data_IF_058927612028
#
_entry.id   IF_058927612028
#
_cell.length_a   1.000
_cell.length_b   1.000
_cell.length_c   1.000
_cell.angle_alpha   90.00
_cell.angle_beta   90.00
_cell.angle_gamma   90.00
#
_symmetry.space_group_name_H-M   'P 1'
#
loop_
_entity.id
_entity.type
_entity.pdbx_description
1 polymer ?
#
# COMPACT_ATOMS: atom_id res chain seq x y z
N UNK A 1 -18.35 16.89 5.35
CA UNK A 1 -17.44 16.42 5.53
C UNK A 1 -16.57 17.25 6.94
N UNK A 2 -16.22 16.51 7.64
CA UNK A 2 -15.55 16.43 8.93
C UNK A 2 -14.07 17.06 8.47
N UNK A 3 -13.59 17.99 9.40
CA UNK A 3 -12.30 18.28 9.50
C UNK A 3 -11.36 17.84 10.77
N UNK A 4 -12.60 17.29 11.87
CA UNK A 4 -11.64 17.05 13.21
C UNK A 4 -12.31 15.71 13.48
N UNK A 5 -11.78 14.91 13.95
CA UNK A 5 -12.05 13.15 14.07
C UNK A 5 -12.09 12.79 15.71
N UNK A 6 -12.56 12.65 16.55
CA UNK A 6 -12.15 11.86 17.74
C UNK A 6 -12.94 10.83 18.17
N UNK A 7 -11.54 9.87 18.82
CA UNK A 7 -12.20 8.20 18.81
C UNK A 7 -12.09 8.62 20.53
N UNK A 8 -13.68 7.86 20.81
CA UNK A 8 -13.47 8.46 22.11
C UNK A 8 -14.24 6.61 22.94
N UNK A 9 -13.17 6.59 24.24
CA UNK A 9 -13.67 5.42 25.36
C UNK A 9 -15.13 6.10 25.96
N UNK A 10 -15.60 6.79 25.69
CA UNK A 10 -16.44 7.48 26.50
C UNK A 10 -17.84 7.15 25.80
N UNK A 11 -17.73 6.64 24.10
CA UNK A 11 -18.52 6.61 23.07
C UNK A 11 -18.98 5.14 23.14
N UNK A 12 -20.28 4.69 23.01
CA UNK A 12 -20.67 3.16 23.08
C UNK A 12 -20.61 2.62 21.85
N UNK A 13 -20.12 1.43 21.42
CA UNK A 13 -20.29 0.52 19.98
C UNK A 13 -21.82 1.35 19.41
N UNK A 14 -21.26 1.69 17.81
CA UNK A 14 -22.66 2.42 17.08
C UNK A 14 -22.77 3.43 17.41
N UNK A 15 -22.22 3.91 18.17
CA UNK A 15 -22.37 5.93 18.52
C UNK A 15 -21.42 6.27 17.36
N UNK A 16 -22.21 7.28 16.75
CA UNK A 16 -21.68 8.53 15.92
C UNK A 16 -22.56 9.66 16.19
N UNK A 17 -21.36 10.46 17.00
CA UNK A 17 -22.09 12.09 17.50
C UNK A 17 -21.42 13.12 16.54
N UNK A 18 -22.47 13.53 15.79
CA UNK A 18 -21.93 14.86 14.79
C UNK A 18 -22.00 16.18 15.30
N UNK A 19 -21.24 16.85 15.45
CA UNK A 19 -20.81 18.27 15.44
C UNK A 19 -20.75 19.36 14.75
N UNK A 20 -21.89 19.42 14.11
CA UNK A 20 -22.19 20.05 12.31
C UNK A 20 -21.49 21.27 12.69
N UNK A 21 -21.82 22.13 13.37
CA UNK A 21 -21.36 23.67 14.19
C UNK A 21 -19.66 23.74 13.34
N UNK A 22 -19.47 22.55 14.25
CA UNK A 22 -17.51 22.44 14.34
C UNK A 22 -16.78 21.78 13.39
N UNK A 23 -17.28 21.37 12.86
CA UNK A 23 -17.01 19.91 11.42
C UNK A 23 -16.15 19.40 12.01
N UNK A 24 -16.87 18.89 13.23
CA UNK A 24 -16.64 17.66 14.12
C UNK A 24 -17.18 16.49 14.10
N UNK A 25 -16.37 15.03 14.48
CA UNK A 25 -17.10 13.55 14.59
C UNK A 25 -16.55 13.27 15.67
N UNK A 26 -17.52 12.43 16.23
CA UNK A 26 -17.09 12.16 17.51
C UNK A 26 -17.53 10.50 17.23
N UNK A 27 -16.54 9.17 17.23
CA UNK A 27 -17.08 7.62 16.61
C UNK A 27 -15.80 6.64 18.26
N UNK A 28 -17.09 5.83 18.53
CA UNK A 28 -16.29 5.18 19.39
C UNK A 28 -14.72 4.13 19.33
N UNK A 29 -13.95 4.54 20.37
CA UNK A 29 -12.31 3.94 20.48
C UNK A 29 -12.82 2.25 20.46
N UNK A 30 -13.51 1.95 21.23
CA UNK A 30 -13.88 0.38 21.32
C UNK A 30 -14.21 -0.23 19.65
N UNK A 31 -14.94 0.57 19.43
CA UNK A 31 -15.26 -0.24 17.62
C UNK A 31 -14.00 0.10 16.93
N UNK A 32 -13.40 1.04 17.20
CA UNK A 32 -11.71 1.18 16.26
C UNK A 32 -11.15 0.45 16.85
N UNK A 33 -11.12 -0.20 18.15
CA UNK A 33 -10.06 -1.76 18.46
C UNK A 33 -10.52 -2.84 18.08
N UNK A 34 -11.71 -2.71 17.79
CA UNK A 34 -12.52 -3.80 17.20
C UNK A 34 -11.87 -3.81 15.93
N UNK A 35 -12.11 -3.25 14.93
CA UNK A 35 -11.83 -2.75 13.73
C UNK A 35 -10.33 -3.02 13.42
N UNK A 36 -9.09 -2.65 14.48
CA UNK A 36 -7.63 -2.91 13.83
C UNK A 36 -7.55 -4.02 14.43
N UNK A 37 -8.11 -4.98 15.37
CA UNK A 37 -7.61 -5.87 15.75
C UNK A 37 -8.26 -7.57 15.29
N UNK A 38 -9.24 -7.35 14.37
CA UNK A 38 -10.02 -8.79 13.50
C UNK A 38 -10.76 -8.18 12.28
N UNK A 39 -10.80 -8.88 11.36
CA UNK A 39 -12.00 -8.58 10.38
C UNK A 39 -13.43 -8.36 10.66
N UNK A 40 -13.46 -7.59 10.88
CA UNK A 40 -14.77 -7.26 11.51
C UNK A 40 -15.53 -6.73 10.00
N UNK A 41 -17.26 -6.47 10.20
CA UNK A 41 -17.75 -5.89 9.12
C UNK A 41 -17.33 -5.18 8.47
N UNK A 42 -16.29 -4.32 8.48
CA UNK A 42 -15.93 -3.25 7.80
C UNK A 42 -16.73 -2.57 6.11
N UNK A 43 -16.75 -3.49 5.79
CA UNK A 43 -17.35 -3.54 4.03
C UNK A 43 -19.19 -3.77 4.47
N UNK A 44 -19.62 -2.86 5.31
CA UNK A 44 -21.07 -2.68 5.99
C UNK A 44 -21.54 -1.21 5.82
N UNK A 45 -22.85 -0.82 5.48
CA UNK A 45 -22.79 0.43 5.28
C UNK A 45 -23.49 0.68 6.80
N UNK A 46 -22.88 0.85 7.83
CA UNK A 46 -22.98 1.33 9.67
C UNK A 46 -22.42 2.69 9.73
N UNK A 47 -22.94 3.37 10.43
CA UNK A 47 -22.94 4.85 10.83
C UNK A 47 -21.13 4.81 10.52
N UNK A 48 -20.26 3.71 11.59
CA UNK A 48 -19.22 4.41 12.02
C UNK A 48 -18.03 3.89 10.71
N UNK A 49 -18.60 2.65 10.01
CA UNK A 49 -17.75 1.90 8.86
C UNK A 49 -17.50 3.38 7.70
N UNK A 50 -18.71 4.08 7.49
CA UNK A 50 -18.86 5.05 6.41
C UNK A 50 -17.95 6.19 6.87
N UNK A 51 -17.98 6.80 8.44
CA UNK A 51 -17.80 7.90 8.65
C UNK A 51 -15.76 7.71 8.93
N UNK A 52 -15.34 6.45 9.03
CA UNK A 52 -14.13 5.65 8.89
C UNK A 52 -13.79 5.73 7.38
N UNK A 53 -14.75 5.26 6.06
CA UNK A 53 -14.34 5.23 4.97
C UNK A 53 -13.82 6.93 4.83
N UNK A 54 -14.44 7.86 5.09
CA UNK A 54 -14.83 8.74 4.65
C UNK A 54 -13.54 9.86 5.31
N UNK A 55 -13.10 9.32 6.34
CA UNK A 55 -11.98 9.65 6.73
C UNK A 55 -10.48 9.48 6.37
N UNK A 56 -10.86 7.95 5.42
CA UNK A 56 -9.60 7.66 4.80
C UNK A 56 -9.27 8.01 3.45
N UNK A 57 -10.50 8.33 2.94
CA UNK A 57 -10.55 8.92 1.52
C UNK A 57 -9.97 10.19 1.52
N UNK A 58 -10.45 11.27 2.59
CA UNK A 58 -10.38 12.63 2.93
C UNK A 58 -9.73 12.87 3.94
N UNK A 59 -7.96 11.91 4.01
CA UNK A 59 -6.99 12.35 5.28
C UNK A 59 -6.75 13.65 4.65
N UNK A 60 -6.71 13.78 3.71
CA UNK A 60 -5.95 15.60 3.04
C UNK A 60 -6.80 16.46 3.79
N UNK A 61 -8.00 16.16 4.10
CA UNK A 61 -8.38 17.61 4.19
C UNK A 61 -8.92 17.63 5.98
N UNK A 62 -8.92 16.54 6.52
CA UNK A 62 -8.28 16.51 8.33
C UNK A 62 -7.06 17.23 8.39
N UNK A 63 -8.07 17.92 9.63
CA UNK A 63 -6.51 18.68 10.43
C UNK A 63 -6.55 18.74 11.66
N UNK A 64 -7.32 17.34 12.82
CA UNK A 64 -6.81 16.68 13.44
C UNK A 64 -7.27 15.72 14.15
N UNK A 65 -6.86 14.57 14.48
CA UNK A 65 -7.26 13.62 15.07
C UNK A 65 -7.35 13.46 16.64
N UNK A 66 -7.87 13.78 17.46
CA UNK A 66 -8.18 13.04 19.16
C UNK A 66 -8.31 11.59 19.26
N UNK A 67 -7.35 11.27 20.68
CA UNK A 67 -7.96 9.66 20.47
C UNK A 67 -7.95 9.70 22.13
N UNK A 68 -9.34 10.03 23.09
CA UNK A 68 -9.35 9.79 24.41
C UNK A 68 -9.48 7.97 24.92
N UNK A 69 -8.46 8.08 25.63
CA UNK A 69 -8.75 6.38 26.03
C UNK A 69 -9.09 6.64 27.66
N UNK A 70 -10.15 7.80 27.78
CA UNK A 70 -10.63 7.36 29.15
C UNK A 70 -12.24 7.25 29.36
N UNK A 71 -11.89 6.03 30.15
CA UNK A 71 -13.51 5.40 30.20
C UNK A 71 -13.84 5.80 31.41
N UNK A 72 -15.63 5.37 31.56
CA UNK A 72 -15.47 5.66 33.01
C UNK A 72 -14.99 4.75 33.69
N UNK A 73 -14.60 3.57 33.39
CA UNK A 73 -14.31 2.58 33.97
C UNK A 73 -12.32 2.23 33.97
N UNK A 74 -11.79 3.43 33.42
CA UNK A 74 -10.58 3.25 33.22
C UNK A 74 -9.73 3.23 32.03
N UNK A 75 -9.05 3.16 31.56
CA UNK A 75 -7.77 3.65 30.81
C UNK A 75 -8.47 1.69 29.85
N UNK A 76 -8.62 1.97 28.37
CA UNK A 76 -9.02 0.48 27.30
C UNK A 76 -7.74 0.00 27.29
N UNK A 77 -6.95 0.48 27.10
CA UNK A 77 -5.51 0.57 26.37
C UNK A 77 -4.97 -0.85 27.13
N UNK A 78 -4.91 -2.29 26.13
CA UNK A 78 -3.97 -3.50 26.83
C UNK A 78 -2.97 -3.24 25.63
N UNK A 79 -1.85 -4.32 26.12
CA UNK A 79 -0.79 -4.19 25.04
C UNK A 79 -0.77 -4.90 23.42
N UNK A 80 -2.03 -5.39 23.26
CA UNK A 80 -1.97 -5.58 21.86
C UNK A 80 -2.95 -4.47 21.37
N UNK A 81 -3.57 -3.89 21.90
CA UNK A 81 -4.13 -2.94 21.28
C UNK A 81 -3.91 -1.52 21.37
N UNK A 82 -2.44 -1.57 22.47
CA UNK A 82 -1.75 -0.65 22.07
C UNK A 82 -1.12 -0.60 20.87
N UNK A 83 -0.83 -1.91 20.37
CA UNK A 83 0.38 -2.18 19.12
C UNK A 83 -0.70 -1.94 18.00
N UNK A 84 -1.45 -1.94 17.85
CA UNK A 84 -2.86 -1.47 16.87
C UNK A 84 -3.12 0.06 16.68
N UNK A 85 -3.44 0.31 17.76
CA UNK A 85 -3.32 2.19 17.74
C UNK A 85 -2.64 2.33 17.16
N UNK A 86 -1.07 2.50 17.91
CA UNK A 86 0.04 2.91 17.46
C UNK A 86 0.47 2.56 15.61
N UNK A 87 0.07 1.67 15.53
CA UNK A 87 -0.38 1.19 13.85
C UNK A 87 -1.32 2.55 13.11
N UNK A 88 -2.14 2.62 13.70
CA UNK A 88 -3.23 3.30 13.27
C UNK A 88 -2.96 4.81 12.98
N UNK A 89 -2.37 5.34 14.14
CA UNK A 89 -1.85 6.88 14.37
C UNK A 89 -0.76 6.68 13.13
N UNK A 90 0.27 5.82 13.02
CA UNK A 90 1.05 6.16 12.21
C UNK A 90 0.63 6.39 10.76
N UNK A 91 -0.57 6.23 10.52
CA UNK A 91 -1.25 6.43 8.71
C UNK A 91 -1.41 7.82 8.85
N UNK A 92 -1.70 8.79 9.45
CA UNK A 92 -1.83 9.71 9.57
C UNK A 92 -0.72 10.73 9.31
N UNK A 93 -0.79 11.63 8.18
CA UNK A 93 0.10 12.68 7.58
C UNK A 93 1.07 13.76 8.57
N UNK A 94 1.96 14.41 8.24
CA UNK A 94 3.02 15.38 9.66
C UNK A 94 2.03 16.55 9.29
N UNK A 95 0.84 16.65 8.62
CA UNK A 95 0.48 17.75 8.06
C UNK A 95 -1.27 18.14 9.55
N UNK A 96 -1.44 16.77 9.78
CA UNK A 96 -2.37 16.62 10.93
C UNK A 96 -2.05 16.25 12.32
N UNK A 97 -2.44 17.59 13.01
CA UNK A 97 -2.45 17.41 14.57
C UNK A 97 -2.94 16.63 15.29
N UNK A 98 -2.52 15.17 15.53
CA UNK A 98 -2.67 14.34 16.57
C UNK A 98 -2.28 14.76 18.03
N UNK A 99 -4.00 14.23 18.66
CA UNK A 99 -3.92 14.90 20.00
C UNK A 99 -4.23 13.46 21.10
N UNK A 100 -3.75 12.76 21.94
CA UNK A 100 -3.89 11.78 22.45
C UNK A 100 -4.04 12.51 24.44
N UNK A 101 -5.57 11.79 24.73
CA UNK A 101 -5.77 11.84 26.01
C UNK A 101 -6.11 10.59 26.94
N UNK A 102 -5.31 10.41 28.36
CA UNK A 102 -4.70 9.31 28.43
C UNK A 102 -4.69 9.83 29.81
N UNK A 103 -4.60 8.47 31.58
CA UNK A 103 -4.94 8.78 32.50
C UNK A 103 -3.68 9.39 33.51
N UNK A 104 -3.69 10.45 34.38
CA UNK A 104 -3.02 11.23 34.50
C UNK A 104 -1.79 10.42 35.53
N UNK A 105 -2.51 9.35 35.89
CA UNK A 105 -1.51 8.61 37.21
C UNK A 105 -0.84 7.37 36.33
N UNK A 106 -0.67 6.99 35.16
CA UNK A 106 -0.52 5.57 34.33
C UNK A 106 0.59 6.46 33.84
N UNK A 107 1.58 5.28 33.67
CA UNK A 107 2.80 5.22 33.11
C UNK A 107 2.40 4.68 31.38
N UNK A 108 1.83 6.13 30.78
CA UNK A 108 0.99 5.32 29.60
C UNK A 108 1.52 5.22 28.67
N UNK A 109 1.65 4.09 28.02
CA UNK A 109 2.39 3.20 26.78
C UNK A 109 1.98 4.07 25.81
N UNK A 110 1.29 4.77 25.62
CA UNK A 110 0.72 5.05 24.30
C UNK A 110 2.07 6.52 24.04
N UNK A 111 1.59 7.39 24.69
CA UNK A 111 2.86 9.01 24.66
C UNK A 111 4.44 7.91 24.90
N UNK A 112 4.33 7.40 26.01
CA UNK A 112 5.63 6.94 25.68
C UNK A 112 6.13 6.25 24.82
N UNK A 113 5.27 5.17 24.22
CA UNK A 113 6.02 4.61 22.83
C UNK A 113 5.86 5.33 21.53
N UNK A 114 5.16 6.40 21.34
CA UNK A 114 5.20 7.39 20.63
C UNK A 114 6.68 8.18 20.62
N UNK A 115 7.07 8.55 21.61
CA UNK A 115 8.12 9.44 22.31
C UNK A 115 9.20 8.53 21.76
N UNK A 116 9.41 7.33 21.51
CA UNK A 116 10.57 6.29 21.13
C UNK A 116 10.43 6.27 19.77
N UNK A 117 9.61 6.67 18.80
CA UNK A 117 9.53 6.69 17.52
C UNK A 117 9.99 7.97 16.48
N UNK A 118 11.03 7.54 15.59
CA UNK A 118 11.36 8.84 14.78
C UNK A 118 10.85 9.43 13.99
N UNK A 119 9.53 8.84 13.92
CA UNK A 119 8.21 8.82 12.53
C UNK A 119 7.00 9.10 13.65
N UNK A 120 6.85 9.76 14.27
CA UNK A 120 5.29 10.18 15.10
C UNK A 120 5.27 11.57 14.66
N UNK A 121 3.95 11.72 13.58
CA UNK A 121 3.15 12.91 13.67
C UNK A 121 2.29 13.44 14.70
N UNK A 122 2.64 12.73 15.86
CA UNK A 122 1.72 13.12 17.22
C UNK A 122 2.40 14.54 17.85
N UNK A 123 1.36 15.95 17.67
CA UNK A 123 2.32 17.41 18.33
C UNK A 123 1.76 17.12 19.50
N UNK A 124 0.64 16.35 20.40
CA UNK A 124 0.87 16.57 22.03
C UNK A 124 0.56 15.67 22.29
N UNK A 125 0.77 14.99 23.54
CA UNK A 125 -0.04 13.93 24.59
C UNK A 125 -0.45 14.59 25.69
N UNK A 126 -1.67 14.56 26.25
CA UNK A 126 -2.20 15.31 27.29
C UNK A 126 -2.54 14.16 28.25
N UNK A 127 -2.59 14.72 29.27
CA UNK A 127 -2.89 13.78 30.76
C UNK A 127 -4.89 14.12 31.14
N UNK A 128 -4.90 13.67 31.59
CA UNK A 128 -6.84 13.25 31.78
C UNK A 128 -7.51 14.37 32.34
N UNK A 129 -6.39 15.20 33.52
CA UNK A 129 -6.91 16.38 34.20
C UNK A 129 -6.62 17.35 33.57
N UNK A 130 -5.40 17.11 32.34
CA UNK A 130 -5.07 18.07 31.82
C UNK A 130 -4.05 18.88 32.53
N UNK A 131 -3.17 18.32 33.48
CA UNK A 131 -2.21 18.96 34.47
C UNK A 131 -0.87 18.99 34.27
N UNK A 132 -0.71 18.29 32.26
CA UNK A 132 0.78 17.83 31.79
C UNK A 132 -0.10 17.63 29.82
N UNK A 133 1.12 18.68 29.68
CA UNK A 133 1.03 18.44 28.19
C UNK A 133 1.98 18.22 27.45
N UNK A 134 2.61 17.20 27.53
CA UNK A 134 3.79 17.08 26.01
C UNK A 134 3.84 17.33 25.11
N UNK A 135 4.43 18.05 24.50
CA UNK A 135 4.71 18.12 22.77
C UNK A 135 5.88 17.28 22.18
N UNK A 136 5.79 16.63 21.20
CA UNK A 136 6.05 15.47 20.98
C UNK A 136 7.04 16.32 19.71
N UNK A 137 8.47 16.52 19.43
CA UNK A 137 9.34 17.49 18.31
C UNK A 137 10.15 16.55 17.75
N UNK A 138 9.48 16.24 16.86
CA UNK A 138 10.64 15.71 15.37
C UNK A 138 11.56 16.46 14.88
N UNK A 139 12.91 15.87 15.21
CA UNK A 139 13.99 17.10 14.97
C UNK A 139 14.95 15.64 14.40
N UNK A 140 15.18 15.22 12.82
CA UNK A 140 15.87 14.45 12.25
C UNK A 140 15.73 14.52 10.88
N UNK A 141 17.41 15.15 10.83
CA UNK A 141 17.57 15.12 8.88
C UNK A 141 17.48 13.69 8.46
N UNK A 142 16.32 13.08 7.82
CA UNK A 142 16.48 12.25 7.36
C UNK A 142 16.72 12.11 5.71
N UNK A 143 18.26 11.62 5.27
CA UNK A 143 18.37 11.86 3.82
C UNK A 143 17.18 10.83 3.14
N UNK A 144 17.17 11.16 2.12
CA UNK A 144 16.02 11.30 1.45
C UNK A 144 16.07 9.45 0.57
N UNK A 145 15.40 8.07 0.56
CA UNK A 145 15.92 7.42 0.70
C UNK A 145 16.05 6.46 -0.56
N UNK A 146 16.84 6.27 -1.48
CA UNK A 146 16.86 5.45 -2.70
C UNK A 146 15.74 4.56 -2.66
N UNK A 147 14.62 4.32 -3.46
CA UNK A 147 13.67 3.01 -4.31
C UNK A 147 13.96 2.94 -5.27
N UNK A 148 14.18 1.07 -5.60
CA UNK A 148 13.96 0.26 -7.02
C UNK A 148 12.87 -0.22 -6.79
N UNK A 149 11.97 -0.11 -7.70
CA UNK A 149 10.38 -0.72 -7.72
C UNK A 149 10.26 -1.49 -8.93
N UNK A 150 9.65 -2.89 -8.92
CA UNK A 150 9.73 -3.63 -9.30
C UNK A 150 8.10 -4.15 -9.18
N UNK A 151 7.21 -3.29 -10.70
CA UNK A 151 5.69 -3.51 -9.56
C UNK A 151 5.23 -2.29 -10.55
N UNK A 152 3.70 -2.00 -10.24
CA UNK A 152 2.54 -1.35 -10.93
C UNK A 152 2.30 -0.41 -9.92
N UNK A 153 1.28 0.52 -10.50
CA UNK A 153 0.91 1.43 -9.53
C UNK A 153 0.58 1.63 -8.03
N UNK A 154 0.04 0.18 -7.44
CA UNK A 154 0.01 -0.16 -6.29
C UNK A 154 1.20 0.31 -5.08
N UNK A 155 2.65 0.32 -6.13
CA UNK A 155 4.11 0.42 -5.42
C UNK A 155 4.51 2.06 -5.73
N UNK A 156 4.30 2.18 -7.25
CA UNK A 156 4.39 3.87 -7.38
C UNK A 156 3.50 4.78 -6.80
N UNK A 157 2.14 4.65 -6.74
CA UNK A 157 1.39 5.50 -5.83
C UNK A 157 1.70 5.49 -4.63
N UNK A 158 2.28 4.80 -3.76
CA UNK A 158 2.78 5.52 -2.34
C UNK A 158 3.58 6.62 -2.38
N UNK A 159 4.66 6.79 -2.70
CA UNK A 159 5.73 7.81 -3.20
C UNK A 159 4.83 9.19 -3.99
N UNK A 160 3.93 9.20 -4.91
CA UNK A 160 2.82 10.11 -4.95
C UNK A 160 2.17 10.55 -3.88
N UNK A 161 1.79 9.78 -3.12
CA UNK A 161 0.79 10.38 -1.74
C UNK A 161 1.73 10.71 -0.70
N UNK A 162 2.75 10.32 -0.42
CA UNK A 162 3.80 10.70 0.36
C UNK A 162 4.54 11.91 0.17
N UNK A 163 4.46 12.85 -1.03
CA UNK A 163 5.20 13.90 -1.39
C UNK A 163 3.85 14.64 -1.33
N UNK A 164 2.95 14.34 -1.78
CA UNK A 164 1.89 14.91 -2.12
C UNK A 164 1.18 15.57 -0.13
N UNK A 165 1.89 14.59 0.53
CA UNK A 165 0.99 14.87 1.82
C UNK A 165 1.92 15.20 3.30
N UNK A 166 2.98 15.07 2.80
CA UNK A 166 3.85 15.55 3.89
C UNK A 166 4.69 16.41 3.55
N UNK A 167 5.73 17.19 4.17
CA UNK A 167 6.60 18.55 3.74
C UNK A 167 7.84 18.12 3.56
N UNK A 168 8.33 17.14 3.18
CA UNK A 168 9.34 16.78 2.19
C UNK A 168 9.56 15.73 1.79
N UNK A 169 9.76 15.42 1.03
CA UNK A 169 10.16 14.09 0.04
C UNK A 169 11.51 13.30 0.92
N UNK A 170 10.88 12.18 0.99
CA UNK A 170 11.33 10.92 1.92
C UNK A 170 12.60 10.06 1.26
N UNK A 171 11.65 9.98 0.30
CA UNK A 171 12.36 8.48 -0.80
C UNK A 171 12.76 9.51 -2.20
N UNK A 172 13.51 8.97 -2.81
CA UNK A 172 14.02 9.22 -4.43
C UNK A 172 14.20 7.63 -4.86
N UNK A 173 13.21 7.96 -6.05
CA UNK A 173 12.73 6.71 -7.03
C UNK A 173 14.11 6.98 -7.93
N UNK A 174 14.76 5.57 -7.82
CA UNK A 174 15.89 5.41 -8.54
C UNK A 174 15.57 4.87 -9.91
N UNK A 175 14.77 3.62 -9.85
CA UNK A 175 13.80 2.69 -10.68
C UNK A 175 12.29 2.61 -10.71
N UNK A 176 11.77 2.64 -11.53
CA UNK A 176 10.45 2.16 -11.44
C UNK A 176 10.64 1.48 -12.86
N UNK A 177 10.06 0.27 -12.71
CA UNK A 177 9.69 -1.12 -13.62
C UNK A 177 8.24 -1.29 -13.56
N UNK A 178 7.33 -1.36 -14.73
CA UNK A 178 6.01 -2.16 -14.58
C UNK A 178 5.50 -2.30 -15.77
N UNK A 179 4.25 -3.01 -15.74
CA UNK A 179 3.65 -3.49 -16.96
C UNK A 179 4.36 -5.13 -17.60
N UNK A 180 5.51 -5.37 -16.80
CA UNK A 180 6.36 -6.41 -16.98
C UNK A 180 5.71 -7.80 -16.08
N UNK A 181 5.53 -8.67 -16.29
CA UNK A 181 6.10 -10.27 -15.86
C UNK A 181 7.14 -10.46 -15.46
N UNK A 182 7.26 -10.84 -14.39
CA UNK A 182 8.24 -11.83 -13.83
C UNK A 182 8.99 -13.02 -14.99
N UNK A 183 7.76 -13.44 -15.24
CA UNK A 183 8.03 -14.59 -16.19
C UNK A 183 8.89 -14.01 -17.38
N UNK A 184 8.13 -13.15 -18.12
CA UNK A 184 9.09 -12.53 -18.60
C UNK A 184 10.09 -12.12 -18.90
N UNK A 185 10.48 -11.60 -18.11
CA UNK A 185 12.04 -11.13 -17.56
C UNK A 185 12.96 -11.81 -18.22
N UNK A 186 12.51 -13.27 -17.54
CA UNK A 186 13.62 -14.45 -18.05
C UNK A 186 13.72 -14.83 -19.29
N UNK A 187 12.89 -14.57 -20.04
CA UNK A 187 12.93 -15.39 -21.66
C UNK A 187 13.66 -14.71 -22.22
N UNK A 188 14.23 -14.96 -23.45
CA UNK A 188 14.67 -14.96 -24.61
C UNK A 188 14.12 -13.40 -25.14
N UNK A 189 14.71 -12.74 -25.41
CA UNK A 189 14.48 -11.29 -26.51
C UNK A 189 13.77 -11.66 -27.84
N UNK A 190 12.82 -10.86 -27.59
CA UNK A 190 11.41 -10.57 -28.91
C UNK A 190 12.10 -9.92 -29.87
N UNK A 191 12.46 -10.21 -30.97
CA UNK A 191 12.49 -8.91 -32.08
C UNK A 191 11.57 -8.44 -32.79
N UNK A 192 11.74 -7.13 -33.15
CA UNK A 192 10.34 -5.95 -33.75
C UNK A 192 10.91 -5.14 -34.70
N UNK A 193 9.96 -4.54 -35.09
CA UNK A 193 10.49 -3.49 -35.71
C UNK A 193 10.53 -2.45 -34.71
N UNK A 194 10.78 -1.35 -34.27
CA UNK A 194 10.84 -0.04 -33.19
C UNK A 194 9.58 0.49 -33.88
N UNK A 195 9.31 0.98 -34.89
CA UNK A 195 8.38 1.59 -35.68
C UNK A 195 7.17 0.75 -35.37
N UNK A 196 7.47 -0.16 -34.88
CA UNK A 196 5.58 -0.97 -34.50
C UNK A 196 5.35 -0.83 -33.02
N UNK A 197 6.16 -0.29 -32.18
CA UNK A 197 5.78 0.24 -30.94
C UNK A 197 5.08 2.13 -30.66
N UNK A 198 3.94 1.72 -31.61
CA UNK A 198 3.41 3.01 -32.28
C UNK A 198 3.14 3.42 -31.07
N UNK A 199 3.07 3.62 -29.56
CA UNK A 199 2.24 4.63 -28.60
C UNK A 199 2.27 5.90 -28.18
N UNK A 200 1.63 6.70 -27.89
CA UNK A 200 1.47 8.18 -27.45
C UNK A 200 2.79 8.50 -26.37
N UNK A 201 2.20 7.49 -25.16
CA UNK A 201 3.26 7.69 -23.95
C UNK A 201 4.79 7.41 -24.28
N UNK A 202 5.70 8.18 -23.97
CA UNK A 202 7.23 7.54 -24.13
C UNK A 202 7.48 6.35 -22.72
N UNK A 203 6.82 6.86 -21.79
CA UNK A 203 6.78 5.64 -20.47
C UNK A 203 6.01 4.43 -20.43
N UNK A 204 5.11 4.56 -21.44
CA UNK A 204 4.37 2.95 -22.11
C UNK A 204 5.28 2.57 -23.29
N UNK A 205 6.01 2.79 -24.02
CA UNK A 205 6.65 2.45 -25.31
C UNK A 205 8.07 1.90 -24.36
N UNK A 206 8.39 3.23 -23.31
CA UNK A 206 9.65 1.91 -22.48
C UNK A 206 9.41 1.04 -22.09
N UNK A 207 8.39 0.91 -21.17
CA UNK A 207 7.54 -0.50 -20.72
C UNK A 207 7.21 -1.68 -21.39
N UNK A 208 7.17 -1.25 -22.81
CA UNK A 208 7.03 -2.41 -24.17
C UNK A 208 7.94 -2.59 -24.35
N UNK A 209 8.63 -2.05 -25.15
CA UNK A 209 10.40 -2.59 -25.82
C UNK A 209 11.12 -2.91 -24.37
N UNK A 210 11.16 -2.42 -22.84
CA UNK A 210 12.09 -3.22 -21.86
C UNK A 210 11.57 -4.24 -21.49
N UNK A 211 10.08 -4.93 -22.25
CA UNK A 211 9.87 -6.12 -21.80
C UNK A 211 9.95 -6.88 -23.42
N UNK A 212 10.11 -6.24 -24.46
CA UNK A 212 10.26 -7.54 -25.35
C UNK A 212 11.73 -7.36 -25.75
N UNK A 213 13.15 -6.75 -25.24
CA UNK A 213 14.33 -6.48 -25.17
C UNK A 213 15.04 -7.23 -23.66
N UNK A 214 13.98 -7.46 -22.81
CA UNK A 214 13.98 -8.15 -21.95
C UNK A 214 15.28 -7.48 -21.17
N UNK A 215 15.34 -6.24 -20.76
CA UNK A 215 16.51 -5.30 -20.33
C UNK A 215 16.10 -5.16 -18.64
N UNK A 216 14.66 -5.35 -18.25
CA UNK A 216 14.23 -5.31 -17.51
C UNK A 216 15.14 -5.59 -15.95
N UNK A 217 15.55 -6.69 -16.23
CA UNK A 217 16.39 -7.35 -14.88
C UNK A 217 17.43 -6.31 -14.58
N UNK A 218 18.01 -6.06 -16.14
CA UNK A 218 19.25 -5.75 -15.55
C UNK A 218 19.31 -3.97 -15.26
N UNK A 219 18.45 -3.49 -16.26
CA UNK A 219 17.75 -2.34 -15.41
C UNK A 219 17.71 -2.00 -14.21
N UNK A 220 16.73 -3.01 -13.44
CA UNK A 220 16.42 -2.85 -12.28
C UNK A 220 17.81 -3.05 -11.28
N UNK A 221 18.89 -3.95 -11.99
CA UNK A 221 19.95 -4.13 -10.92
C UNK A 221 20.65 -3.30 -11.03
N UNK A 222 20.84 -2.38 -11.99
CA UNK A 222 21.83 -1.30 -11.59
C UNK A 222 20.88 -0.52 -11.47
N UNK A 223 19.87 -0.66 -10.75
CA UNK A 223 19.05 1.21 -10.18
C UNK A 223 19.83 0.76 -8.56
N UNK A 224 20.33 -0.85 -8.06
CA UNK A 224 20.38 -0.80 -6.63
C UNK A 224 21.44 -0.41 -6.06
N UNK A 225 21.64 0.05 -5.18
CA UNK A 225 22.79 0.66 -4.36
C UNK A 225 23.04 -0.21 -2.67
N UNK A 226 23.78 -0.17 -1.96
CA UNK A 226 23.78 -1.10 -0.73
C UNK A 226 22.60 -0.27 0.02
N UNK A 227 22.55 1.15 0.09
CA UNK A 227 21.35 1.89 0.87
C UNK A 227 19.99 1.75 0.09
N UNK A 228 19.98 1.52 -0.85
CA UNK A 228 18.28 1.24 -1.72
C UNK A 228 17.42 0.37 -0.74
N UNK A 229 16.21 0.67 -0.76
CA UNK A 229 15.39 -0.20 -0.65
C UNK A 229 14.61 -0.70 -2.31
N UNK A 230 14.67 -2.22 -2.27
CA UNK A 230 14.17 -2.78 -3.56
C UNK A 230 12.25 -3.01 -3.08
N UNK A 231 11.26 -2.34 -4.11
CA UNK A 231 9.94 -3.33 -3.69
C UNK A 231 9.61 -3.60 -5.06
N UNK A 232 8.81 -4.95 -4.53
CA UNK A 232 8.23 -5.72 -5.27
C UNK A 232 6.78 -5.33 -5.38
N UNK A 233 6.07 -5.51 -6.23
CA UNK A 233 4.66 -5.92 -6.11
C UNK A 233 4.03 -7.19 -7.00
N UNK A 234 3.08 -8.33 -7.56
CA UNK A 234 2.88 -8.60 -8.23
C UNK A 234 1.76 -8.63 -8.91
N UNK A 235 1.23 -7.29 -9.14
CA UNK A 235 -0.05 -6.87 -9.26
C UNK A 235 0.12 -6.81 -11.04
N UNK A 236 1.26 -6.62 -11.72
CA UNK A 236 1.17 -6.83 -13.07
C UNK A 236 1.47 -8.37 -13.43
N UNK A 237 1.59 -9.48 -12.55
CA UNK A 237 1.10 -10.64 -12.77
C UNK A 237 -0.10 -10.85 -13.45
N UNK A 238 -1.13 -9.84 -13.24
CA UNK A 238 -2.43 -10.10 -13.55
C UNK A 238 -2.56 -10.10 -15.42
N UNK A 239 -1.45 -9.81 -15.98
CA UNK A 239 -1.61 -10.39 -16.98
C UNK A 239 -1.38 -10.98 -17.79
N UNK A 240 -1.81 -11.80 -18.84
CA UNK A 240 -1.61 -13.00 -19.40
C UNK A 240 -0.46 -12.68 -20.10
N UNK A 241 0.38 -13.84 -20.39
CA UNK A 241 1.22 -13.99 -21.47
C UNK A 241 1.22 -14.47 -22.85
N UNK A 242 1.80 -14.07 -23.95
CA UNK A 242 1.76 -14.54 -24.96
C UNK A 242 3.18 -15.63 -25.47
N UNK A 243 3.19 -16.61 -25.79
CA UNK A 243 4.36 -17.67 -26.04
C UNK A 243 4.80 -17.23 -27.23
N UNK A 244 5.64 -16.85 -27.84
CA UNK A 244 6.05 -16.93 -29.56
C UNK A 244 7.82 -17.36 -29.66
N UNK A 245 7.63 -18.34 -30.46
CA UNK A 245 9.10 -18.59 -31.10
C UNK A 245 10.05 -18.79 -29.64
N UNK A 246 9.70 -19.00 -28.60
CA UNK A 246 10.36 -19.56 -27.34
C UNK A 246 10.45 -18.26 -26.61
N UNK A 247 9.80 -17.01 -26.48
CA UNK A 247 9.96 -16.03 -25.98
C UNK A 247 8.69 -16.03 -25.06
N UNK A 248 8.21 -15.30 -23.90
CA UNK A 248 7.55 -15.02 -23.23
C UNK A 248 7.16 -12.99 -23.59
N UNK A 249 5.84 -12.81 -23.55
CA UNK A 249 5.91 -11.43 -23.63
C UNK A 249 4.26 -11.11 -23.12
N UNK A 250 4.74 -10.07 -22.11
CA UNK A 250 3.38 -9.78 -21.13
C UNK A 250 2.24 -8.94 -22.12
N UNK A 251 1.35 -9.78 -21.91
CA UNK A 251 0.22 -9.45 -22.56
C UNK A 251 -0.46 -7.97 -22.19
N UNK A 252 0.00 -7.10 -21.99
CA UNK A 252 -0.38 -5.57 -21.53
C UNK A 252 -1.34 -4.95 -22.38
N UNK A 253 -2.47 -4.06 -21.92
CA UNK A 253 -3.57 -3.65 -22.46
C UNK A 253 -2.93 -2.49 -23.67
N UNK A 254 -1.70 -2.31 -23.37
CA UNK A 254 -0.67 -1.22 -24.24
C UNK A 254 0.11 -1.80 -25.71
N UNK A 255 0.43 -3.01 -25.06
CA UNK A 255 1.27 -4.25 -26.03
C UNK A 255 0.05 -4.37 -27.27
N UNK A 256 -0.83 -4.96 -26.53
CA UNK A 256 -2.23 -4.93 -27.38
C UNK A 256 -2.62 -4.54 -28.70
N UNK A 257 -2.28 -2.75 -28.36
CA UNK A 257 -2.26 -1.69 -29.01
C UNK A 257 -1.27 -1.12 -30.74
N UNK A 258 -0.16 -1.99 -30.21
CA UNK A 258 0.92 -2.18 -30.93
C UNK A 258 0.55 -2.88 -32.38
N UNK A 259 1.67 -2.15 -33.49
CA UNK A 259 1.52 -2.94 -34.12
C UNK A 259 2.16 -3.99 -34.67
N UNK A 260 2.98 -4.53 -33.52
CA UNK A 260 3.99 -5.76 -33.32
C UNK A 260 3.08 -7.07 -32.92
N UNK A 261 2.07 -6.38 -31.89
CA UNK A 261 1.04 -7.05 -31.77
C UNK A 261 -0.14 -7.79 -32.65
N UNK A 262 0.07 -7.04 -33.68
CA UNK A 262 -0.82 -7.18 -35.00
C UNK A 262 -0.73 -7.83 -35.55
N UNK A 263 1.16 -8.37 -35.79
CA UNK A 263 1.47 -9.13 -36.76
C UNK A 263 1.48 -10.26 -36.58
N UNK A 264 2.00 -10.39 -34.96
CA UNK A 264 2.10 -11.93 -34.31
C UNK A 264 1.12 -12.51 -33.66
N UNK A 265 -0.43 -11.84 -33.53
CA UNK A 265 -1.44 -12.40 -32.61
C UNK A 265 -1.94 -13.68 -33.15
N UNK A 266 -1.94 -14.07 -34.41
CA UNK A 266 -2.49 -15.11 -34.84
C UNK A 266 -1.05 -16.26 -34.48
N UNK A 267 -0.28 -16.42 -34.52
CA UNK A 267 0.92 -17.15 -34.29
C UNK A 267 1.51 -17.43 -33.16
N UNK A 268 0.86 -16.71 -31.95
CA UNK A 268 0.96 -16.77 -30.52
C UNK A 268 0.17 -17.68 -29.74
N UNK A 269 0.51 -18.55 -28.45
CA UNK A 269 -0.24 -19.42 -27.95
C UNK A 269 -0.48 -17.81 -26.27
N UNK A 270 -1.46 -18.19 -25.97
CA UNK A 270 -1.91 -17.39 -24.55
C UNK A 270 -1.83 -18.16 -23.48
N UNK A 271 -0.86 -17.80 -22.60
CA UNK A 271 -0.89 -18.56 -21.40
C UNK A 271 -2.00 -17.65 -20.05
N UNK A 272 -3.16 -18.48 -19.65
CA UNK A 272 -4.01 -17.41 -18.56
C UNK A 272 -3.08 -16.87 -17.25
N UNK A 273 -3.35 -15.40 -16.88
CA UNK A 273 -2.51 -15.34 -15.82
C UNK A 273 -2.58 -16.27 -14.51
N UNK A 274 -3.39 -16.65 -14.35
CA UNK A 274 -3.86 -17.75 -12.98
C UNK A 274 -3.49 -19.22 -13.10
N UNK A 275 -3.37 -19.31 -14.92
CA UNK A 275 -2.80 -20.89 -15.02
C UNK A 275 -1.84 -21.88 -13.91
N UNK A 276 -1.94 -22.99 -14.12
CA UNK A 276 -0.90 -23.64 -12.99
C UNK A 276 0.39 -23.45 -13.31
N UNK A 277 0.79 -23.33 -14.71
CA UNK A 277 2.06 -23.04 -15.37
C UNK A 277 2.18 -21.96 -15.25
N UNK A 278 1.74 -20.96 -15.29
CA UNK A 278 2.11 -19.41 -14.68
C UNK A 278 2.32 -19.11 -13.50
N UNK A 279 1.33 -19.50 -12.88
CA UNK A 279 2.05 -19.57 -11.37
C UNK A 279 2.93 -20.11 -10.45
N UNK A 280 3.22 -21.46 -10.92
CA UNK A 280 4.98 -22.06 -11.44
C UNK A 280 6.41 -21.53 -11.27
N UNK A 281 5.77 -20.65 -12.99
CA UNK A 281 7.27 -20.39 -13.15
C UNK A 281 7.11 -18.70 -12.63
N UNK A 282 6.19 -18.11 -11.87
CA UNK A 282 6.08 -16.92 -11.53
C UNK A 282 6.97 -16.88 -10.20
N UNK A 283 6.25 -18.31 -9.02
CA UNK A 283 7.10 -18.82 -8.23
C UNK A 283 8.48 -18.92 -8.36
N UNK A 284 9.21 -19.56 -9.15
CA UNK A 284 10.50 -20.09 -9.77
C UNK A 284 11.01 -18.66 -9.87
N UNK A 285 10.63 -17.99 -10.57
CA UNK A 285 11.16 -16.76 -11.35
C UNK A 285 11.58 -15.68 -10.27
N UNK A 286 10.32 -15.73 -9.33
CA UNK A 286 10.42 -14.79 -8.04
C UNK A 286 12.03 -15.48 -7.55
N UNK A 287 11.90 -16.51 -6.94
CA UNK A 287 13.31 -17.25 -6.11
C UNK A 287 14.28 -16.71 -6.92
N UNK A 288 14.34 -16.96 -8.32
CA UNK A 288 15.57 -16.30 -8.92
C UNK A 288 15.85 -14.94 -9.51
N UNK A 289 14.62 -14.32 -9.42
CA UNK A 289 15.11 -12.44 -8.75
C UNK A 289 15.50 -12.14 -7.37
N UNK A 290 14.79 -12.87 -6.59
CA UNK A 290 15.30 -12.16 -5.05
C UNK A 290 16.92 -12.63 -4.96
N UNK A 291 17.32 -13.74 -5.43
CA UNK A 291 18.71 -14.44 -5.55
C UNK A 291 19.77 -13.72 -5.84
N UNK A 292 19.29 -13.32 -6.97
CA UNK A 292 19.99 -11.65 -8.01
C UNK A 292 19.70 -10.27 -6.94
N UNK A 293 18.63 -9.84 -6.99
CA UNK A 293 19.17 -9.16 -5.99
C UNK A 293 19.70 -9.09 -4.86
N UNK A 294 20.08 -10.13 -4.21
CA UNK A 294 20.72 -10.32 -2.24
C UNK A 294 22.19 -10.41 -2.83
N UNK A 295 22.61 -10.60 -4.13
CA UNK A 295 24.24 -10.20 -4.62
C UNK A 295 24.45 -8.52 -4.36
N UNK A 296 23.45 -7.74 -4.89
CA UNK A 296 23.39 -6.23 -4.92
C UNK A 296 23.45 -5.58 -2.91
N UNK A 297 22.34 -5.94 -2.76
CA UNK A 297 21.65 -5.68 -1.43
C UNK A 297 21.03 -6.27 -0.28
N UNK A 298 21.01 -5.89 1.13
CA UNK A 298 21.20 -6.64 2.14
C UNK A 298 19.26 -7.80 1.80
N UNK A 299 18.56 -8.38 2.60
CA UNK A 299 17.15 -9.22 2.37
C UNK A 299 16.42 -8.23 3.33
N UNK A 300 16.83 -7.96 3.99
CA UNK A 300 16.10 -6.63 4.97
C UNK A 300 16.05 -5.48 3.78
N UNK A 301 16.54 -4.99 2.85
CA UNK A 301 16.31 -4.07 2.40
C UNK A 301 15.19 -4.58 1.03
N UNK A 302 14.89 -5.77 0.93
CA UNK A 302 13.77 -6.06 -0.42
C UNK A 302 12.63 -6.55 0.30
N UNK A 303 11.53 -5.61 0.16
CA UNK A 303 10.29 -5.37 0.64
C UNK A 303 9.10 -6.10 -0.44
N UNK A 304 8.57 -7.21 -0.02
CA UNK A 304 7.16 -7.36 -0.41
C UNK A 304 5.85 -6.57 -0.97
N UNK A 305 5.93 -5.42 -1.57
CA UNK A 305 4.26 -4.86 -0.91
C UNK A 305 3.11 -5.95 -1.18
N UNK A 306 2.72 -6.75 -0.95
CA UNK A 306 1.40 -7.93 -0.61
C UNK A 306 0.23 -6.69 -0.57
N UNK A 307 -0.17 -6.62 -1.94
CA UNK A 307 -1.66 -5.78 -2.55
C UNK A 307 -2.68 -6.23 -2.80
N UNK A 308 -3.38 -7.61 -2.20
CA UNK A 308 -4.53 -8.24 -2.76
C UNK A 308 -5.13 -7.14 -3.54
N UNK A 309 -6.56 -7.37 -4.77
CA UNK A 309 -7.32 -6.73 -5.16
C UNK A 309 -8.33 -6.35 -4.17
N UNK A 310 -8.14 -5.48 -4.19
CA UNK A 310 -9.86 -4.48 -3.12
C UNK A 310 -11.08 -5.32 -3.75
N UNK A 311 -12.13 -5.66 -3.05
CA UNK A 311 -13.33 -6.39 -3.09
C UNK A 311 -14.33 -5.40 -3.27
N UNK A 312 -13.95 -4.36 -2.62
CA UNK A 312 -15.01 -3.17 -2.50
C UNK A 312 -14.20 -1.72 -2.79
N UNK A 313 -15.06 -0.91 -3.02
CA UNK A 313 -14.52 0.14 -2.78
C UNK A 313 -15.93 1.60 -2.16
N UNK A 314 -15.41 2.44 -1.88
CA UNK A 314 -16.28 3.06 -1.48
C UNK A 314 -16.60 4.24 -2.41
N UNK A 315 -18.24 4.60 -2.31
CA UNK A 315 -18.79 6.06 -3.11
C UNK A 315 -19.54 6.53 -1.99
N UNK A 316 -20.47 7.79 -2.27
CA UNK A 316 -21.16 8.86 -1.26
C UNK A 316 -22.52 7.95 -1.30
N UNK A 317 -23.08 7.04 -1.75
CA UNK A 317 -23.96 5.56 -1.59
C UNK A 317 -23.67 4.58 -0.51
N UNK A 318 -22.46 4.50 0.01
CA UNK A 318 -21.75 3.09 1.09
C UNK A 318 -20.91 2.35 0.17
N UNK A 319 -20.56 1.52 0.54
CA UNK A 319 -20.12 0.41 0.20
C UNK A 319 -20.61 -0.12 -1.25
N UNK A 320 -19.48 -0.52 -2.36
CA UNK A 320 -19.51 -1.05 -3.27
C UNK A 320 -18.74 -2.73 -3.69
N UNK A 321 -19.11 -3.58 -3.79
CA UNK A 321 -17.88 -4.66 -4.55
C UNK A 321 -18.01 -4.37 -6.00
N UNK A 322 -16.45 -4.26 -6.23
CA UNK A 322 -16.26 -4.38 -7.34
C UNK A 322 -17.33 -5.78 -8.46
N UNK A 323 -16.92 -5.24 -9.63
CA UNK A 323 -17.27 -6.20 -10.92
C UNK A 323 -16.61 -7.11 -10.97
N UNK A 324 -16.63 -8.83 -10.17
CA UNK A 324 -15.83 -9.90 -10.61
C UNK A 324 -15.70 -9.96 -11.77
N UNK A 325 -16.84 -10.13 -12.91
CA UNK A 325 -16.79 -10.66 -14.12
C UNK A 325 -15.66 -9.70 -15.00
N UNK A 326 -15.48 -8.05 -14.67
CA UNK A 326 -14.75 -7.54 -15.33
C UNK A 326 -13.64 -7.33 -14.75
N UNK A 327 -13.27 -7.20 -13.55
CA UNK A 327 -12.21 -7.24 -12.90
C UNK A 327 -11.68 -8.48 -12.98
N UNK A 328 -11.94 -9.75 -12.68
CA UNK A 328 -11.66 -10.83 -12.09
C UNK A 328 -10.88 -10.74 -11.07
N UNK A 329 -11.68 -10.24 -9.63
CA UNK A 329 -10.85 -10.10 -8.66
C UNK A 329 -10.65 -11.05 -8.23
N UNK A 330 -11.52 -12.47 -8.15
CA UNK A 330 -11.92 -13.41 -7.07
C UNK A 330 -10.44 -14.37 -7.62
N UNK A 331 -10.80 -14.57 -8.85
CA UNK A 331 -9.34 -15.00 -9.50
C UNK A 331 -7.80 -14.71 -9.88
N UNK A 332 -7.72 -13.44 -9.62
CA UNK A 332 -6.40 -12.88 -9.14
C UNK A 332 -6.18 -12.64 -7.59
N UNK A 333 -6.92 -12.55 -6.73
CA UNK A 333 -6.61 -12.81 -5.54
C UNK A 333 -6.37 -14.19 -4.96
N UNK A 334 -6.84 -15.27 -5.45
CA UNK A 334 -6.39 -16.67 -5.56
C UNK A 334 -4.90 -16.43 -6.27
N UNK A 335 -4.66 -16.39 -7.38
CA UNK A 335 -3.41 -16.25 -7.60
C UNK A 335 -2.49 -15.87 -6.62
N UNK A 336 -2.47 -14.63 -6.46
CA UNK A 336 -1.72 -12.92 -5.61
C UNK A 336 -1.45 -13.94 -4.07
N UNK A 337 -2.33 -14.47 -3.35
CA UNK A 337 -2.56 -15.93 -2.70
C UNK A 337 -1.50 -16.78 -2.25
N UNK A 338 -2.25 -17.54 -3.53
CA UNK A 338 -0.13 -18.61 -4.14
C UNK A 338 0.82 -18.21 -3.82
N UNK A 339 0.95 -16.49 -4.66
CA UNK A 339 2.08 -16.45 -4.90
C UNK A 339 3.30 -16.21 -3.42
N UNK A 340 2.45 -14.71 -2.31
CA UNK A 340 2.57 -15.00 -1.13
C UNK A 340 2.75 -15.89 -0.44
N UNK A 341 2.06 -16.74 -0.39
CA UNK A 341 2.06 -18.02 0.89
C UNK A 341 3.76 -18.39 0.19
N UNK A 342 3.84 -18.87 -0.82
CA UNK A 342 5.31 -19.69 -2.02
C UNK A 342 6.34 -18.86 -1.21
N UNK A 343 6.02 -17.24 -1.30
CA UNK A 343 6.97 -16.38 -1.04
C UNK A 343 7.28 -16.82 0.55
N UNK A 344 6.57 -16.21 1.28
CA UNK A 344 6.53 -16.89 2.87
C UNK A 344 7.17 -18.04 3.54
N UNK A 345 6.84 -19.01 2.71
CA UNK A 345 7.18 -20.36 3.17
C UNK A 345 9.18 -20.37 2.59
N UNK A 346 8.96 -19.62 1.63
CA UNK A 346 10.17 -20.47 0.64
C UNK A 346 11.00 -19.13 1.20
N UNK A 347 10.91 -18.02 1.72
CA UNK A 347 11.56 -16.41 1.46
C UNK A 347 11.57 -16.08 2.82
N UNK A 348 11.96 -16.45 3.86
CA UNK A 348 11.78 -15.93 5.00
C UNK A 348 12.54 -14.33 5.73
N UNK A 349 13.61 -14.14 5.07
CA UNK A 349 14.16 -12.91 5.28
C UNK A 349 13.97 -11.93 4.38
N UNK A 350 12.80 -12.41 3.42
CA UNK A 350 12.15 -10.69 2.78
C UNK A 350 10.75 -10.17 3.96
N UNK A 351 10.95 -9.20 3.69
CA UNK A 351 10.39 -8.30 4.54
C UNK A 351 8.76 -7.97 3.57
N UNK A 352 7.13 -8.81 3.65
CA UNK A 352 6.24 -8.78 3.41
C UNK A 352 5.59 -8.22 4.26
N UNK A 353 5.17 -6.65 3.25
CA UNK A 353 4.76 -6.01 3.65
C UNK A 353 2.77 -6.42 3.78
N UNK A 354 2.36 -6.32 4.72
CA UNK A 354 0.75 -6.64 4.71
C UNK A 354 -0.35 -5.58 4.28
N UNK A 355 -1.27 -5.99 3.78
CA UNK A 355 -2.05 -4.69 3.95
C UNK A 355 -3.11 -4.93 5.25
N UNK A 356 -3.43 -3.87 6.07
CA UNK A 356 -4.37 -3.54 7.26
C UNK A 356 -6.22 -3.62 6.47
N UNK A 357 -6.77 -4.49 6.37
CA UNK A 357 -8.12 -5.02 6.10
C UNK A 357 -9.15 -4.06 5.96
N UNK A 358 -9.03 -3.07 6.89
CA UNK A 358 -9.78 -1.62 6.91
C UNK A 358 -9.25 -0.33 5.92
N UNK A 359 -8.06 -0.99 5.56
CA UNK A 359 -7.48 0.12 4.18
C UNK A 359 -7.64 -0.48 2.69
N UNK A 360 -8.05 -2.14 2.72
CA UNK A 360 -8.08 -3.24 1.24
C UNK A 360 -9.52 -2.37 0.60
N UNK A 361 -9.89 -1.15 0.26
CA UNK A 361 -11.03 -0.52 -0.51
C UNK A 361 -10.19 0.39 -1.73
N UNK A 362 -11.48 0.17 -2.78
CA UNK A 362 -10.89 1.44 -3.86
C UNK A 362 -11.40 2.78 -3.48
N UNK A 363 -10.93 3.94 -4.04
CA UNK A 363 -11.35 5.27 -3.82
C UNK A 363 -12.14 5.90 -5.14
N UNK A 364 -13.24 6.25 -4.94
CA UNK A 364 -13.94 6.65 -6.72
C UNK A 364 -13.01 8.12 -6.78
N UNK A 365 -12.31 8.61 -5.67
CA UNK A 365 -11.65 9.56 -6.12
C UNK A 365 -10.55 9.58 -6.72
N UNK A 366 -9.99 8.09 -6.75
CA UNK A 366 -8.53 8.12 -7.79
C UNK A 366 -8.26 8.65 -8.64
N UNK A 367 -6.97 9.25 -8.68
CA UNK A 367 -6.70 9.93 -9.75
C UNK A 367 -6.35 9.38 -11.40
N UNK A 368 -6.39 7.96 -11.62
CA UNK A 368 -6.23 6.53 -12.75
C UNK A 368 -7.55 6.18 -12.70
N UNK A 369 -8.85 6.79 -12.17
CA UNK A 369 -10.12 5.83 -12.21
C UNK A 369 -10.76 4.90 -11.40
N UNK A 370 -11.65 4.88 -10.65
CA UNK A 370 -11.97 3.25 -9.72
C UNK A 370 -11.34 1.90 -10.33
N UNK A 371 -10.52 1.23 -9.39
CA UNK A 371 -10.14 0.33 -9.82
C UNK A 371 -9.78 -1.01 -8.61
N UNK A 372 -10.24 -2.22 -8.63
CA UNK A 372 -9.75 -3.12 -7.25
C UNK A 372 -8.13 -2.98 -7.26
N UNK A 373 -7.18 -2.00 -7.84
CA UNK A 373 -6.24 -1.79 -7.37
C UNK A 373 -5.78 -0.63 -7.21
N UNK A 374 -6.90 0.22 -7.22
CA UNK A 374 -6.47 1.89 -6.93
C UNK A 374 -7.25 2.16 -5.94
N UNK A 375 -6.17 2.13 -4.35
CA UNK A 375 -6.48 2.08 -3.04
C UNK A 375 -7.05 3.94 -2.69
N UNK A 376 -7.35 4.17 -1.31
CA UNK A 376 -7.52 5.12 -0.62
C UNK A 376 -6.57 5.61 -0.35
N UNK A 377 -6.02 7.07 -0.14
CA UNK A 377 -5.08 7.40 0.50
C UNK A 377 -4.35 7.01 1.25
N UNK A 378 -4.92 6.59 2.63
CA UNK A 378 -4.50 6.04 3.53
C UNK A 378 -3.75 4.92 3.24
N UNK A 379 -4.41 3.66 2.57
CA UNK A 379 -3.77 2.57 2.37
C UNK A 379 -2.27 3.08 1.62
N UNK A 380 -2.04 3.85 0.86
CA UNK A 380 -0.49 4.50 0.29
C UNK A 380 0.22 4.88 1.64
N UNK A 381 -0.16 5.97 2.40
CA UNK A 381 0.46 6.63 3.29
C UNK A 381 1.00 5.26 4.61
N UNK A 382 -0.37 4.38 4.63
CA UNK A 382 0.48 3.47 5.70
C UNK A 382 1.44 2.48 4.96
N UNK A 383 2.21 2.61 3.79
CA UNK A 383 2.91 1.75 3.32
C UNK A 383 4.40 2.75 3.25
N UNK A 384 3.88 4.27 3.13
CA UNK A 384 5.25 4.65 3.05
C UNK A 384 5.59 5.20 3.97
N UNK A 385 4.80 4.59 5.11
CA UNK A 385 5.36 4.52 6.51
C UNK A 385 6.09 3.31 7.15
N UNK A 386 5.46 2.37 6.38
CA UNK A 386 6.01 0.78 7.13
C UNK A 386 7.13 1.46 5.98
N UNK A 387 7.73 1.43 4.55
CA UNK A 387 9.13 1.64 3.90
C UNK A 387 9.85 2.08 4.90
N UNK A 388 9.84 3.66 5.65
CA UNK A 388 10.50 4.33 6.45
C UNK A 388 11.24 3.76 7.36
N UNK A 389 10.37 3.17 7.99
CA UNK A 389 10.26 2.65 9.16
C UNK A 389 11.56 1.09 9.26
N UNK A 390 11.07 0.61 7.96
CA UNK A 390 11.90 -0.75 7.28
C UNK A 390 13.37 -0.13 6.64
N UNK A 391 13.69 1.07 6.03
CA UNK A 391 14.87 1.75 6.07
C UNK A 391 15.56 2.61 6.77
N UNK A 392 15.27 2.48 8.39
CA UNK A 392 15.46 3.47 9.39
C UNK A 392 16.01 2.28 10.35
N UNK A 393 15.73 0.48 10.19
CA UNK A 393 15.80 -0.11 11.25
C UNK A 393 16.72 -1.06 10.79
N UNK A 394 17.73 -0.71 9.54
CA UNK A 394 18.54 -1.54 9.16
C UNK A 394 19.80 -0.59 9.45
#
# INVERSE_FOLDING_TARGET
MFEHYAFSAKRKFGDVHYVKNEKFIELSLDELMSHLKEVSAFFCDNLFNIELAKLFINIDKVKKITIDTISENGSICTPDSLACLLEFIRVFPEKIEIEIIEPAESNSEIGLALDRTFLTNVAKVIASDRSLTKLVKNSFGIKPLPISIYGSCCSRDIFDAHDKYNKKSLFTISKYISNNSIVSMFSAPFYYDELDINLDSKFLQYAVKADLDKTTLIDFIHSLSPESLCIIDIMDERFDLLSYRGSYITKTWNFVKTNSYKKIKSNCSQIEFDSEEKIKQTCDNISRLLEIIKSNISYKKIVINNTPMAEYYYSDEGFKRFDDQKYNVLRYNNFHQRVITYIKENHSDVIVMETPWYLNFGDTNHKWGVHPYHFNKSFYLSRAKRLLLAGVSL
#
